data_IF_448520757440
#
_entry.id   IF_448520757440
#
_cell.length_a   1.000
_cell.length_b   1.000
_cell.length_c   1.000
_cell.angle_alpha   90.00
_cell.angle_beta   90.00
_cell.angle_gamma   90.00
#
_symmetry.space_group_name_H-M   'P 1'
#
loop_
_entity.id
_entity.type
_entity.pdbx_description
1 polymer ?
#
# COMPACT_ATOMS: atom_id res chain seq x y z
N UNK A 1 13.76 -13.37 31.50
CA UNK A 1 12.72 -14.44 32.22
C UNK A 1 11.53 -13.87 32.56
N UNK A 2 10.59 -14.04 32.35
CA UNK A 2 9.39 -12.96 32.97
C UNK A 2 7.83 -13.98 32.75
N UNK A 3 7.15 -14.22 34.11
CA UNK A 3 5.89 -14.82 34.60
C UNK A 3 4.87 -14.30 33.94
N UNK A 4 3.63 -14.53 32.82
CA UNK A 4 2.68 -13.86 32.75
C UNK A 4 1.43 -13.81 33.89
N UNK A 5 1.53 -15.37 35.13
CA UNK A 5 0.55 -15.05 35.92
C UNK A 5 2.03 -15.24 37.26
N UNK A 6 2.94 -13.87 37.48
CA UNK A 6 3.30 -14.33 38.94
C UNK A 6 2.52 -15.21 40.53
N UNK A 7 1.44 -14.85 40.64
CA UNK A 7 0.43 -15.38 41.46
C UNK A 7 0.38 -16.87 41.63
N UNK A 8 0.82 -17.49 40.38
CA UNK A 8 0.78 -19.02 40.77
C UNK A 8 2.01 -19.48 41.17
N UNK A 9 3.01 -18.73 41.46
CA UNK A 9 4.63 -19.19 42.03
C UNK A 9 4.24 -19.54 43.73
N UNK A 10 2.83 -18.73 43.86
CA UNK A 10 2.53 -19.43 45.30
C UNK A 10 2.31 -21.17 45.41
N UNK A 11 1.98 -21.47 44.12
CA UNK A 11 1.67 -23.34 44.48
C UNK A 11 2.85 -24.08 44.81
N UNK A 12 4.35 -23.01 44.61
CA UNK A 12 5.24 -23.77 44.78
C UNK A 12 5.06 -24.25 46.32
N UNK A 13 4.35 -23.38 47.54
CA UNK A 13 4.13 -24.39 48.79
C UNK A 13 3.44 -25.55 48.55
N UNK A 14 2.74 -26.25 47.94
CA UNK A 14 2.49 -27.49 47.94
C UNK A 14 3.32 -28.09 47.71
N UNK A 15 5.05 -28.01 47.49
CA UNK A 15 6.00 -29.00 47.39
C UNK A 15 6.05 -29.27 48.92
N UNK A 16 5.62 -28.65 49.83
CA UNK A 16 5.82 -28.97 51.52
C UNK A 16 5.03 -30.36 51.10
N UNK A 17 3.79 -30.91 50.57
CA UNK A 17 2.87 -31.68 50.98
C UNK A 17 3.37 -33.18 50.95
N UNK A 18 4.66 -33.39 49.54
CA UNK A 18 4.89 -34.83 49.32
C UNK A 18 6.23 -34.56 50.39
N UNK A 19 7.03 -33.42 50.65
CA UNK A 19 7.91 -33.57 51.57
C UNK A 19 8.05 -34.14 52.86
N UNK A 20 6.43 -33.37 53.30
CA UNK A 20 5.81 -33.62 54.38
C UNK A 20 5.14 -34.72 54.90
N UNK A 21 4.50 -35.49 53.50
CA UNK A 21 3.77 -36.83 53.93
C UNK A 21 5.25 -38.00 53.85
N UNK A 22 6.56 -37.60 53.34
CA UNK A 22 7.94 -38.29 53.43
C UNK A 22 8.44 -38.35 54.23
N UNK A 23 8.50 -37.30 54.80
CA UNK A 23 9.03 -37.44 56.70
C UNK A 23 8.14 -37.96 57.71
N UNK A 24 6.83 -37.99 57.36
CA UNK A 24 6.14 -38.27 58.33
C UNK A 24 5.93 -39.97 58.42
N UNK A 25 6.07 -40.48 56.67
CA UNK A 25 5.61 -41.60 57.01
C UNK A 25 6.77 -42.69 57.78
N UNK A 26 6.77 -42.93 58.87
CA UNK A 26 7.32 -43.80 59.29
C UNK A 26 6.62 -45.27 59.00
N UNK A 27 7.43 -45.85 58.24
CA UNK A 27 7.63 -47.72 58.32
C UNK A 27 7.36 -48.07 59.17
N UNK A 28 6.49 -48.80 59.68
CA UNK A 28 6.45 -49.80 61.07
C UNK A 28 7.48 -50.89 60.55
N UNK A 29 8.32 -51.36 60.55
CA UNK A 29 8.73 -52.46 60.84
C UNK A 29 8.37 -53.32 60.78
N UNK A 30 7.84 -54.68 59.71
CA UNK A 30 6.83 -55.87 59.60
C UNK A 30 8.03 -56.62 60.71
N UNK A 31 7.04 -56.91 61.46
CA UNK A 31 7.37 -57.76 63.12
C UNK A 31 7.15 -58.84 62.39
N UNK A 32 8.02 -59.63 62.25
CA UNK A 32 8.07 -60.58 62.35
C UNK A 32 8.40 -61.79 63.50
N UNK A 33 7.29 -62.58 63.87
CA UNK A 33 7.04 -63.55 65.02
C UNK A 33 7.96 -64.34 64.78
N UNK A 34 8.73 -64.36 65.54
CA UNK A 34 9.99 -65.66 66.25
C UNK A 34 9.47 -66.49 67.02
N UNK A 35 9.21 -67.69 66.97
CA UNK A 35 8.66 -68.65 68.12
C UNK A 35 9.34 -69.11 69.16
N UNK A 36 10.97 -68.48 69.64
CA UNK A 36 11.62 -68.85 70.14
C UNK A 36 13.11 -67.42 70.27
N UNK A 37 13.24 -66.95 71.39
CA UNK A 37 14.34 -66.37 71.66
C UNK A 37 15.82 -66.83 72.31
N UNK A 38 15.21 -68.38 72.54
CA UNK A 38 16.43 -68.83 73.53
C UNK A 38 17.91 -68.56 72.80
N UNK A 39 17.81 -68.24 71.57
CA UNK A 39 19.68 -68.27 71.16
C UNK A 39 20.37 -67.17 70.45
N UNK A 40 19.29 -65.83 70.92
CA UNK A 40 19.46 -64.53 70.19
C UNK A 40 20.93 -63.81 71.45
N UNK A 41 21.75 -63.75 70.89
CA UNK A 41 22.75 -62.91 71.91
C UNK A 41 22.61 -61.66 71.61
N UNK A 42 22.34 -60.62 72.33
CA UNK A 42 22.20 -59.23 72.84
C UNK A 42 23.31 -58.92 72.32
N UNK A 43 23.28 -58.53 69.95
CA UNK A 43 24.24 -58.04 69.49
C UNK A 43 23.71 -56.25 69.40
N UNK A 44 24.55 -55.04 70.30
CA UNK A 44 24.41 -53.89 70.29
C UNK A 44 23.91 -53.57 69.09
N UNK A 45 23.40 -53.77 67.97
CA UNK A 45 23.19 -53.34 66.67
C UNK A 45 23.11 -51.54 66.89
N UNK A 46 23.98 -50.75 66.80
CA UNK A 46 23.80 -49.81 66.40
C UNK A 46 23.18 -48.88 65.77
N UNK A 47 21.78 -49.15 65.57
CA UNK A 47 20.66 -48.10 64.65
C UNK A 47 21.24 -47.39 63.91
N UNK A 48 21.81 -47.44 62.99
CA UNK A 48 22.62 -46.35 61.83
C UNK A 48 21.05 -46.01 61.36
N UNK A 49 20.55 -44.77 61.54
CA UNK A 49 19.54 -44.01 60.96
C UNK A 49 20.23 -44.28 59.50
N UNK A 50 19.62 -44.89 58.66
CA UNK A 50 20.15 -45.29 57.47
C UNK A 50 18.86 -44.47 56.53
N UNK A 51 19.22 -43.06 56.51
CA UNK A 51 18.04 -42.85 55.16
C UNK A 51 17.38 -43.66 54.50
N UNK A 52 16.53 -44.43 54.03
CA UNK A 52 16.53 -45.80 52.98
C UNK A 52 16.00 -44.31 51.78
N UNK A 53 17.23 -44.60 51.26
CA UNK A 53 16.95 -43.67 49.88
C UNK A 53 15.92 -44.26 49.00
N UNK A 54 15.46 -45.62 49.36
CA UNK A 54 14.95 -45.92 48.51
C UNK A 54 13.16 -45.46 47.86
N UNK A 55 12.55 -44.34 48.35
CA UNK A 55 11.74 -43.33 47.90
C UNK A 55 11.94 -42.22 47.56
N UNK A 56 13.14 -41.82 47.16
CA UNK A 56 13.83 -40.41 47.09
C UNK A 56 13.52 -39.89 45.68
N UNK A 57 13.54 -41.66 44.98
CA UNK A 57 13.17 -41.13 43.32
C UNK A 57 11.88 -40.32 43.14
N UNK A 58 10.44 -41.43 44.00
CA UNK A 58 9.38 -41.16 43.65
C UNK A 58 9.02 -40.03 44.48
N UNK A 59 9.66 -39.46 45.54
CA UNK A 59 9.59 -37.80 46.18
C UNK A 59 10.26 -36.95 44.72
N UNK A 60 10.90 -37.18 44.66
CA UNK A 60 11.62 -36.20 43.37
C UNK A 60 10.80 -36.12 42.36
N UNK A 61 9.96 -36.94 42.00
CA UNK A 61 9.56 -37.41 40.47
C UNK A 61 8.16 -36.61 40.84
N UNK A 62 7.60 -36.47 42.03
CA UNK A 62 6.35 -36.33 42.50
C UNK A 62 6.36 -34.32 42.75
N UNK A 63 7.29 -34.18 43.11
CA UNK A 63 8.08 -32.86 43.72
C UNK A 63 8.33 -32.32 42.29
N UNK A 64 9.15 -32.92 41.32
CA UNK A 64 8.95 -32.27 40.14
C UNK A 64 7.48 -32.11 38.93
N UNK A 65 6.66 -32.77 39.28
CA UNK A 65 5.47 -32.74 38.27
C UNK A 65 4.76 -31.49 39.10
N UNK A 66 4.55 -31.03 40.23
CA UNK A 66 4.11 -29.70 41.05
C UNK A 66 4.93 -28.90 40.77
N UNK A 67 6.45 -28.78 40.79
CA UNK A 67 6.86 -27.29 39.69
C UNK A 67 6.76 -27.54 38.53
N UNK A 68 6.68 -28.25 37.65
CA UNK A 68 5.97 -28.43 35.87
C UNK A 68 4.92 -27.64 36.08
N UNK A 69 4.08 -28.15 36.69
CA UNK A 69 2.40 -27.50 37.19
C UNK A 69 2.57 -26.33 37.63
N UNK A 70 3.18 -25.79 38.23
CA UNK A 70 3.23 -23.97 38.51
C UNK A 70 3.96 -23.21 38.02
N UNK A 71 5.24 -24.21 37.06
CA UNK A 71 5.79 -23.06 36.08
C UNK A 71 4.96 -23.38 34.54
N UNK A 72 4.15 -24.49 34.64
CA UNK A 72 2.89 -24.17 33.26
C UNK A 72 2.16 -23.02 33.72
N UNK A 73 1.04 -23.38 34.88
CA UNK A 73 0.54 -22.02 35.29
C UNK A 73 0.87 -21.02 35.36
N UNK A 74 1.93 -20.49 35.82
CA UNK A 74 2.41 -19.32 36.01
C UNK A 74 2.85 -18.57 34.73
N UNK A 75 2.82 -19.03 33.33
CA UNK A 75 2.69 -19.06 31.86
C UNK A 75 4.23 -18.35 31.91
N UNK A 76 5.80 -19.27 32.20
CA UNK A 76 6.83 -18.86 32.16
C UNK A 76 7.71 -18.18 30.38
N UNK A 77 7.96 -17.07 30.34
CA UNK A 77 8.14 -16.39 29.01
C UNK A 77 9.83 -16.30 28.78
N UNK A 78 10.72 -16.96 28.20
CA UNK A 78 11.65 -16.87 27.72
C UNK A 78 11.54 -15.34 27.07
N UNK A 79 12.54 -14.02 27.55
CA UNK A 79 12.75 -12.91 26.93
C UNK A 79 14.25 -13.81 25.86
N UNK A 80 14.21 -14.07 24.87
CA UNK A 80 15.32 -14.44 23.97
C UNK A 80 16.16 -13.08 24.22
N UNK A 81 16.95 -12.82 24.64
CA UNK A 81 17.88 -11.45 24.86
C UNK A 81 18.66 -11.88 23.20
N UNK A 82 18.29 -11.40 22.04
CA UNK A 82 19.33 -11.59 20.36
C UNK A 82 18.11 -11.84 19.36
N UNK A 83 16.54 -11.79 19.44
CA UNK A 83 15.98 -11.03 18.71
C UNK A 83 16.46 -9.25 18.75
N UNK A 84 17.22 -8.87 17.71
CA UNK A 84 17.16 -7.28 17.58
C UNK A 84 15.94 -7.18 16.95
N UNK A 85 14.78 -7.02 17.48
CA UNK A 85 13.93 -6.21 16.73
C UNK A 85 14.44 -5.45 16.19
N UNK A 86 14.21 -5.43 14.63
CA UNK A 86 14.55 -4.35 13.89
C UNK A 86 13.44 -3.23 13.72
N UNK A 87 13.77 -2.11 14.33
CA UNK A 87 13.25 -0.46 14.01
C UNK A 87 13.81 0.14 12.81
N UNK A 88 12.62 -0.16 11.74
CA UNK A 88 12.93 0.99 10.61
C UNK A 88 12.14 2.33 10.64
N UNK A 89 13.25 2.96 9.95
CA UNK A 89 12.65 4.35 9.42
C UNK A 89 12.43 4.22 8.26
N UNK A 90 10.74 3.90 7.15
CA UNK A 90 10.88 4.16 5.91
C UNK A 90 10.50 5.28 5.48
N UNK A 91 11.37 5.96 4.68
CA UNK A 91 11.24 7.36 4.35
C UNK A 91 10.64 7.28 2.58
N UNK A 92 10.07 8.20 1.84
CA UNK A 92 9.91 8.46 0.52
C UNK A 92 10.77 9.26 -0.22
N UNK A 93 10.97 8.51 -1.22
CA UNK A 93 12.72 9.94 -2.15
C UNK A 93 11.70 11.04 -1.88
N UNK A 94 12.86 11.62 -2.28
CA UNK A 94 12.55 13.57 -2.15
C UNK A 94 12.72 13.66 -0.82
N UNK A 95 12.26 13.28 0.40
CA UNK A 95 11.82 13.85 1.50
C UNK A 95 13.86 14.05 1.93
N UNK A 96 14.68 14.01 1.73
CA UNK A 96 15.86 13.59 1.84
C UNK A 96 16.51 15.66 1.66
N UNK A 97 15.24 15.58 0.82
CA UNK A 97 16.26 17.60 0.61
C UNK A 97 15.03 18.10 1.77
N UNK A 98 13.94 17.34 2.74
CA UNK A 98 13.44 18.74 3.25
C UNK A 98 14.17 19.01 4.18
N UNK A 99 14.01 20.48 4.70
CA UNK A 99 14.84 20.44 6.18
C UNK A 99 14.01 20.13 6.97
N UNK A 100 12.84 19.65 7.31
CA UNK A 100 12.26 19.30 8.76
C UNK A 100 12.03 17.37 8.75
N UNK A 101 12.99 16.39 7.57
CA UNK A 101 13.48 15.65 7.94
C UNK A 101 14.50 15.41 8.21
N UNK A 102 15.34 15.70 7.82
CA UNK A 102 17.09 16.34 8.44
C UNK A 102 16.90 15.76 10.14
N UNK A 103 15.91 16.75 10.62
CA UNK A 103 15.69 16.97 12.62
C UNK A 103 15.26 15.80 12.92
N UNK A 104 13.98 15.00 12.07
CA UNK A 104 13.08 14.01 12.60
C UNK A 104 14.08 12.93 12.56
N UNK A 105 14.94 12.71 10.69
CA UNK A 105 15.67 11.69 10.95
C UNK A 105 17.01 11.38 11.60
N UNK A 106 17.51 11.77 12.10
CA UNK A 106 18.75 12.25 13.42
C UNK A 106 18.04 11.94 14.51
N UNK A 107 17.41 12.29 15.10
CA UNK A 107 16.87 11.58 16.67
C UNK A 107 16.25 10.11 16.39
N UNK A 108 15.40 9.36 15.34
CA UNK A 108 15.27 8.88 15.27
C UNK A 108 16.11 7.80 14.59
N UNK A 109 17.34 8.25 14.48
CA UNK A 109 18.73 7.06 14.21
C UNK A 109 19.52 7.17 15.47
N UNK A 110 19.30 8.27 16.12
CA UNK A 110 19.71 8.02 17.71
C UNK A 110 19.19 6.91 18.57
N UNK A 111 17.74 6.62 18.39
CA UNK A 111 17.04 5.84 18.68
C UNK A 111 17.00 4.40 18.39
N UNK A 112 18.04 4.44 17.36
CA UNK A 112 18.50 2.45 16.74
C UNK A 112 17.82 2.10 15.52
N UNK A 113 16.39 3.14 15.35
CA UNK A 113 15.95 3.10 13.94
C UNK A 113 17.11 2.84 12.86
N UNK A 114 16.87 1.81 11.37
CA UNK A 114 18.16 1.72 10.64
C UNK A 114 16.63 2.34 9.52
N UNK A 115 17.18 3.22 8.72
CA UNK A 115 17.13 3.86 7.13
C UNK A 115 16.72 3.09 6.27
N UNK A 116 15.59 3.23 5.86
CA UNK A 116 15.01 2.13 4.62
C UNK A 116 14.66 3.48 3.38
N UNK A 117 14.00 2.98 2.68
CA UNK A 117 13.75 3.79 1.05
C UNK A 117 12.14 3.11 1.14
N UNK A 118 11.19 3.74 0.57
CA UNK A 118 9.83 3.60 0.63
C UNK A 118 9.49 3.50 -1.14
N UNK A 119 10.31 1.82 -0.98
CA UNK A 119 9.98 1.38 -2.43
C UNK A 119 10.19 -0.46 -2.47
N UNK A 120 9.82 -0.92 -2.97
CA UNK A 120 9.88 -2.17 -3.38
C UNK A 120 11.19 -2.69 -3.05
N UNK A 121 10.59 -3.72 -1.69
CA UNK A 121 11.85 -4.51 -0.81
C UNK A 121 12.58 -3.53 0.37
N UNK A 122 12.09 -2.36 0.26
CA UNK A 122 12.82 -1.48 1.37
C UNK A 122 14.23 -1.82 1.13
N UNK A 123 15.01 -1.15 0.40
CA UNK A 123 16.46 -1.12 0.59
C UNK A 123 17.10 -0.09 1.38
N UNK A 124 18.28 -0.52 1.46
CA UNK A 124 19.33 0.29 1.86
C UNK A 124 18.92 1.92 1.39
N UNK A 125 18.78 3.38 1.64
CA UNK A 125 18.78 4.25 1.14
C UNK A 125 19.51 5.06 0.22
N UNK A 126 19.72 4.70 -0.70
CA UNK A 126 20.15 5.19 -1.56
C UNK A 126 19.95 5.68 -3.04
N UNK A 127 19.76 7.21 -3.01
CA UNK A 127 18.58 7.79 -4.21
C UNK A 127 18.72 7.41 -5.38
N UNK A 128 19.64 6.93 -6.48
CA UNK A 128 19.46 6.39 -7.42
C UNK A 128 18.26 5.66 -8.00
N UNK A 129 17.39 4.43 -7.83
CA UNK A 129 17.16 3.23 -8.44
C UNK A 129 16.26 2.97 -7.73
N UNK A 130 15.48 3.16 -6.91
CA UNK A 130 14.38 2.31 -6.32
C UNK A 130 12.96 2.42 -6.55
N UNK A 131 12.34 1.40 -7.26
CA UNK A 131 11.14 0.92 -7.78
C UNK A 131 9.95 1.68 -6.82
N UNK A 132 9.09 2.53 -7.32
CA UNK A 132 7.93 3.11 -6.28
C UNK A 132 6.84 2.18 -6.22
N UNK A 133 6.84 2.02 -5.22
CA UNK A 133 5.87 1.17 -4.26
C UNK A 133 4.38 2.31 -4.01
N UNK A 134 3.47 1.83 -4.21
CA UNK A 134 1.86 2.09 -3.21
C UNK A 134 1.97 2.03 -2.50
N UNK A 135 0.73 3.11 -1.44
CA UNK A 135 1.10 3.00 -0.01
C UNK A 135 0.78 1.71 0.50
N UNK A 136 -0.66 1.08 0.12
CA UNK A 136 -0.96 0.09 0.54
C UNK A 136 -0.39 -1.46 0.49
N UNK A 137 0.43 -1.35 -0.51
CA UNK A 137 1.25 -2.43 -1.20
C UNK A 137 2.10 -2.38 -0.10
N UNK A 138 3.05 -1.28 -0.05
CA UNK A 138 3.88 -1.19 0.96
C UNK A 138 4.01 -1.32 2.67
N UNK A 139 2.45 -1.00 3.15
CA UNK A 139 1.86 -1.48 4.33
C UNK A 139 1.62 -2.90 4.52
N UNK A 140 0.93 -3.23 3.44
CA UNK A 140 0.89 -4.95 3.15
C UNK A 140 2.08 -5.99 3.48
N UNK A 141 3.15 -5.89 3.30
CA UNK A 141 4.60 -5.62 2.68
C UNK A 141 5.35 -5.83 4.61
N UNK A 142 5.33 -5.07 5.16
CA UNK A 142 5.48 -4.20 6.52
C UNK A 142 4.84 -5.07 7.58
N UNK A 143 3.82 -5.73 7.02
CA UNK A 143 2.83 -5.79 7.58
C UNK A 143 3.42 -7.69 7.71
N UNK A 144 4.09 -8.46 6.72
CA UNK A 144 5.09 -9.30 6.59
C UNK A 144 6.22 -9.79 7.25
N UNK A 145 6.80 -8.68 7.59
CA UNK A 145 8.16 -8.69 8.73
C UNK A 145 7.89 -8.26 9.83
N UNK A 146 8.60 -9.01 10.46
CA UNK A 146 8.48 -9.28 11.74
C UNK A 146 9.32 -8.25 12.45
N UNK A 147 8.97 -6.70 12.59
CA UNK A 147 9.57 -5.74 12.78
C UNK A 147 8.95 -5.22 14.39
N UNK A 148 9.96 -4.74 15.00
CA UNK A 148 9.06 -4.22 16.75
C UNK A 148 8.25 -2.89 15.72
N UNK A 149 9.03 -2.06 15.56
CA UNK A 149 8.37 -0.57 15.15
C UNK A 149 8.93 -0.08 13.91
N UNK A 150 7.79 0.24 12.80
CA UNK A 150 8.11 1.11 11.76
C UNK A 150 8.20 2.69 11.92
N UNK A 151 8.37 2.96 11.73
CA UNK A 151 8.05 5.02 10.90
C UNK A 151 8.10 4.84 10.06
N UNK A 152 7.13 5.30 9.14
CA UNK A 152 7.06 5.30 7.72
C UNK A 152 6.70 6.90 7.56
N UNK A 153 8.20 7.92 7.06
CA UNK A 153 7.82 9.39 5.98
C UNK A 153 7.13 9.45 5.20
N UNK A 154 6.35 10.08 4.48
CA UNK A 154 5.85 10.44 2.98
C UNK A 154 4.74 11.45 2.56
N UNK A 155 4.96 11.98 1.27
CA UNK A 155 4.45 13.09 1.10
C UNK A 155 2.66 12.44 1.23
N UNK A 156 1.97 11.49 1.32
CA UNK A 156 1.30 10.98 0.71
C UNK A 156 0.42 11.15 0.00
N UNK A 157 0.66 11.51 -1.17
CA UNK A 157 0.52 11.89 -2.87
C UNK A 157 -1.02 10.59 -3.07
N UNK A 158 -2.02 11.51 -3.70
CA UNK A 158 -3.06 10.82 -4.10
C UNK A 158 -2.99 9.47 -5.09
N UNK A 159 -1.80 10.09 -5.56
CA UNK A 159 -1.66 8.96 -6.92
C UNK A 159 -0.78 7.59 -6.09
N UNK A 160 -0.47 7.76 -4.99
CA UNK A 160 0.43 6.45 -4.23
C UNK A 160 -0.53 5.98 -3.81
N UNK A 161 -1.85 6.09 -4.10
CA UNK A 161 -2.66 5.06 -3.41
C UNK A 161 -3.70 4.15 -4.21
N UNK A 162 -3.24 2.77 -4.13
CA UNK A 162 -3.59 1.99 -5.66
C UNK A 162 -3.94 0.70 -4.88
N UNK A 163 -5.02 0.20 -5.33
CA UNK A 163 -5.68 -1.27 -4.81
C UNK A 163 -6.98 -1.01 -3.53
N UNK A 164 -7.07 -2.03 -2.78
CA UNK A 164 -7.67 -2.07 -1.34
C UNK A 164 -7.11 -1.52 -0.07
N UNK A 165 -8.07 -0.45 0.38
CA UNK A 165 -7.34 -0.04 1.42
C UNK A 165 -7.14 -0.93 2.61
N UNK A 166 -5.98 -0.73 3.22
CA UNK A 166 -5.86 -1.79 4.35
C UNK A 166 -5.93 -0.56 6.02
N UNK A 167 -5.53 -1.48 6.82
CA UNK A 167 -5.50 -0.70 8.26
C UNK A 167 -4.22 -0.94 8.36
N UNK A 168 -3.90 -0.07 9.14
CA UNK A 168 -2.28 0.11 9.68
C UNK A 168 -1.95 -0.42 11.12
N UNK A 169 -1.09 -1.47 11.17
CA UNK A 169 -0.68 -2.08 12.46
C UNK A 169 -0.35 -1.49 13.55
N UNK A 170 -0.47 -1.48 14.54
CA UNK A 170 -0.06 -1.08 15.80
C UNK A 170 1.65 -0.73 15.78
N UNK A 171 2.37 -1.19 14.91
CA UNK A 171 3.65 -1.00 15.43
C UNK A 171 4.11 -0.17 14.34
N UNK A 172 3.04 0.34 13.34
CA UNK A 172 3.36 1.20 12.17
C UNK A 172 2.80 2.27 12.48
N UNK A 173 3.96 3.42 12.67
CA UNK A 173 3.43 4.74 12.87
C UNK A 173 4.11 5.64 11.59
N UNK A 174 2.37 6.00 10.61
CA UNK A 174 2.79 6.79 9.61
C UNK A 174 2.66 8.28 9.62
N UNK A 175 3.45 8.58 9.43
CA UNK A 175 4.22 10.50 9.57
C UNK A 175 3.30 11.65 8.29
N UNK A 176 2.37 12.12 7.83
CA UNK A 176 2.45 12.76 6.54
C UNK A 176 3.71 13.88 6.83
N UNK A 177 4.33 14.44 5.89
CA UNK A 177 4.92 15.45 5.26
C UNK A 177 3.75 16.51 4.24
N UNK A 178 3.64 17.59 4.34
CA UNK A 178 3.16 18.88 3.37
C UNK A 178 3.90 18.39 2.22
N UNK A 179 3.59 18.43 1.29
CA UNK A 179 4.21 18.34 0.22
C UNK A 179 4.40 20.14 -0.09
N UNK A 180 5.39 20.67 -0.44
CA UNK A 180 5.53 22.36 -1.17
C UNK A 180 4.56 22.11 -2.47
N UNK A 181 3.67 23.11 -2.74
CA UNK A 181 3.52 23.43 -4.12
C UNK A 181 4.33 23.79 -5.09
N UNK A 182 4.10 23.18 -6.23
CA UNK A 182 5.20 23.13 -7.05
C UNK A 182 4.22 23.85 -8.52
N UNK A 183 4.97 24.69 -9.34
CA UNK A 183 4.50 25.13 -10.71
C UNK A 183 5.53 24.48 -12.12
N UNK A 184 4.78 23.71 -12.57
CA UNK A 184 5.74 23.27 -14.22
C UNK A 184 5.08 23.25 -15.16
N UNK A 185 6.26 23.47 -16.42
CA UNK A 185 5.71 23.52 -17.37
C UNK A 185 5.21 22.40 -18.23
N UNK A 186 4.31 22.48 -18.92
CA UNK A 186 3.93 21.08 -19.75
C UNK A 186 3.65 21.22 -21.21
N UNK A 187 3.59 22.15 -21.82
CA UNK A 187 3.34 22.31 -23.59
C UNK A 187 4.45 23.93 -23.37
N UNK A 188 5.15 24.66 -24.30
CA UNK A 188 5.42 25.53 -25.09
C UNK A 188 5.24 25.31 -26.36
N UNK A 189 4.61 26.32 -27.27
CA UNK A 189 3.82 26.56 -28.63
C UNK A 189 4.46 27.80 -29.17
N UNK A 190 5.41 27.92 -29.90
CA UNK A 190 5.45 29.27 -30.75
C UNK A 190 4.40 29.90 -31.96
N UNK A 191 3.44 30.73 -31.83
CA UNK A 191 2.47 31.34 -32.15
C UNK A 191 3.12 32.04 -33.32
N UNK A 192 2.60 33.01 -33.89
CA UNK A 192 2.94 33.97 -34.77
C UNK A 192 3.66 35.24 -34.61
N UNK A 193 5.09 35.99 -34.82
CA UNK A 193 5.65 36.41 -34.36
C UNK A 193 6.63 35.96 -33.27
N UNK A 194 6.40 37.07 -32.03
CA UNK A 194 7.29 36.61 -30.82
C UNK A 194 6.57 36.61 -29.78
N UNK A 195 5.39 35.63 -29.69
CA UNK A 195 4.28 35.38 -28.92
C UNK A 195 4.79 33.42 -28.97
N UNK A 196 4.19 33.12 -27.57
CA UNK A 196 4.30 31.85 -27.12
C UNK A 196 2.92 31.66 -25.95
N UNK A 197 2.21 30.59 -26.27
CA UNK A 197 1.43 29.41 -25.82
C UNK A 197 2.11 28.55 -25.03
N UNK A 198 1.80 29.31 -23.56
CA UNK A 198 2.35 28.33 -22.31
C UNK A 198 1.27 27.38 -21.51
N UNK A 199 1.31 26.16 -21.47
CA UNK A 199 0.42 25.75 -20.92
C UNK A 199 1.43 25.28 -19.89
N UNK A 200 0.79 25.51 -18.59
CA UNK A 200 1.60 25.04 -17.39
C UNK A 200 0.76 24.53 -16.43
N UNK A 201 1.03 23.64 -15.39
CA UNK A 201 0.42 23.30 -14.08
C UNK A 201 0.59 23.82 -12.83
N UNK A 202 0.20 23.69 -11.97
CA UNK A 202 0.33 24.60 -10.51
C UNK A 202 -0.67 23.23 -10.24
N UNK A 203 0.77 22.53 -8.85
CA UNK A 203 -0.31 21.53 -7.94
C UNK A 203 -0.03 21.57 -6.45
N UNK A 204 -1.41 21.56 -5.75
CA UNK A 204 -1.27 21.87 -4.85
C UNK A 204 -1.59 20.72 -3.50
N UNK A 205 -1.93 20.43 -2.22
CA UNK A 205 -1.78 19.69 -1.65
C UNK A 205 -3.78 19.78 -1.68
N UNK A 206 -4.49 20.31 -2.47
CA UNK A 206 -5.87 19.83 -2.47
C UNK A 206 -6.03 19.86 -3.79
N UNK A 207 -5.56 20.42 -4.85
CA UNK A 207 -5.93 20.63 -6.59
C UNK A 207 -4.29 20.86 -7.76
N UNK A 208 -5.01 20.00 -8.59
CA UNK A 208 -4.10 20.25 -9.59
C UNK A 208 -4.94 20.79 -10.84
N UNK A 209 -4.35 22.60 -11.40
CA UNK A 209 -4.98 23.35 -12.06
C UNK A 209 -3.91 23.05 -13.51
N UNK A 210 -4.26 23.16 -14.16
CA UNK A 210 -3.61 23.53 -15.96
C UNK A 210 -4.37 24.98 -16.41
N UNK A 211 -3.51 26.05 -16.69
CA UNK A 211 -3.93 27.13 -17.36
C UNK A 211 -2.77 27.03 -18.56
N UNK A 212 -3.62 27.95 -19.99
CA UNK A 212 -2.99 28.17 -20.66
C UNK A 212 -2.57 29.84 -21.43
N UNK A 213 -1.19 30.22 -20.89
CA UNK A 213 -1.13 31.62 -20.40
C UNK A 213 -0.32 32.14 -22.00
N UNK A 214 -0.74 33.28 -22.65
CA UNK A 214 -0.12 33.70 -24.13
C UNK A 214 1.13 35.10 -23.21
N UNK A 215 2.13 34.85 -23.93
CA UNK A 215 3.62 35.52 -23.46
C UNK A 215 4.98 35.95 -24.62
N UNK A 216 5.01 37.30 -24.37
CA UNK A 216 5.75 37.68 -25.76
C UNK A 216 7.55 37.64 -24.94
N UNK A 217 8.15 36.71 -25.62
CA UNK A 217 9.60 36.50 -25.03
C UNK A 217 10.34 36.34 -26.44
N UNK A 218 11.64 36.53 -26.14
CA UNK A 218 12.83 36.82 -27.32
C UNK A 218 12.88 35.35 -27.95
N UNK A 219 13.70 35.31 -29.09
CA UNK A 219 13.83 33.78 -30.09
C UNK A 219 14.48 32.79 -29.02
N UNK A 220 14.06 32.23 -27.93
CA UNK A 220 15.00 30.58 -27.06
C UNK A 220 14.14 29.68 -27.64
N UNK A 221 14.81 28.24 -27.67
CA UNK A 221 14.77 27.38 -27.84
C UNK A 221 14.64 26.70 -26.00
N UNK A 222 14.55 27.01 -25.55
CA UNK A 222 13.52 26.07 -23.86
C UNK A 222 13.09 28.00 -23.37
N UNK A 223 11.85 27.51 -22.48
CA UNK A 223 10.94 27.69 -21.74
C UNK A 223 11.10 27.37 -20.09
N UNK A 224 11.21 28.25 -19.15
CA UNK A 224 12.19 27.48 -17.64
C UNK A 224 10.60 28.25 -16.83
N UNK A 225 10.13 27.27 -15.98
CA UNK A 225 9.43 27.43 -14.63
C UNK A 225 10.34 27.01 -13.36
N UNK A 226 11.14 27.92 -12.68
CA UNK A 226 11.87 27.20 -11.60
C UNK A 226 13.19 26.51 -12.18
N UNK A 227 13.08 25.20 -11.21
CA UNK A 227 13.73 24.70 -12.19
C UNK A 227 13.70 23.46 -13.73
N UNK A 228 12.74 23.36 -13.68
CA UNK A 228 12.08 23.09 -14.83
C UNK A 228 12.35 23.48 -16.36
N UNK A 229 12.52 22.77 -17.66
CA UNK A 229 12.01 23.00 -18.84
C UNK A 229 11.90 22.90 -19.57
N UNK A 230 11.12 23.01 -20.92
CA UNK A 230 10.37 22.35 -22.16
C UNK A 230 10.99 23.30 -23.22
N UNK A 231 11.22 22.59 -24.09
CA UNK A 231 11.33 22.95 -25.49
C UNK A 231 10.36 23.83 -25.91
N UNK A 232 11.03 24.81 -26.34
CA UNK A 232 9.70 25.71 -27.44
C UNK A 232 9.46 25.00 -28.22
N UNK A 233 8.35 24.33 -28.99
CA UNK A 233 7.18 23.44 -30.47
C UNK A 233 7.17 24.76 -31.38
N UNK A 234 7.12 24.40 -32.44
CA UNK A 234 6.37 25.17 -33.75
C UNK A 234 4.51 24.57 -32.94
N UNK A 235 3.34 25.03 -33.29
CA UNK A 235 1.95 24.27 -33.30
C UNK A 235 1.87 22.76 -34.64
N UNK A 236 1.46 21.97 -33.78
CA UNK A 236 1.17 20.91 -33.97
C UNK A 236 -0.28 21.47 -35.15
N UNK A 237 -0.50 20.66 -35.89
CA UNK A 237 -0.79 20.51 -37.45
C UNK A 237 -1.99 19.52 -36.93
N UNK A 238 -3.25 19.95 -37.40
CA UNK A 238 -4.68 18.69 -37.48
C UNK A 238 -5.33 18.82 -38.50
N UNK A 239 -5.25 18.01 -39.66
CA UNK A 239 -6.47 18.00 -40.51
C UNK A 239 -7.13 16.76 -40.86
N UNK A 240 -8.35 17.45 -40.94
CA UNK A 240 -9.77 16.61 -41.31
C UNK A 240 -10.04 16.94 -42.75
N UNK A 241 -10.62 16.17 -43.14
CA UNK A 241 -11.29 15.97 -44.37
C UNK A 241 -13.03 15.75 -44.04
N UNK A 242 -13.74 16.53 -44.37
CA UNK A 242 -15.27 16.98 -44.27
C UNK A 242 -15.62 16.23 -45.02
N UNK A 243 -16.43 15.05 -45.40
CA UNK A 243 -17.65 14.72 -46.60
C UNK A 243 -18.76 14.84 -46.20
N UNK A 244 -19.74 15.58 -46.81
CA UNK A 244 -20.76 15.96 -46.33
C UNK A 244 -21.76 15.94 -47.85
N UNK A 245 -23.10 15.37 -47.96
CA UNK A 245 -23.85 15.34 -48.84
C UNK A 245 -25.15 16.86 -48.18
N UNK A 246 -26.23 17.00 -49.47
CA UNK A 246 -26.59 18.42 -49.52
C UNK A 246 -27.74 18.19 -48.23
N UNK A 247 -28.45 16.48 -47.48
CA UNK A 247 -29.37 16.64 -46.54
C UNK A 247 -28.17 17.35 -45.11
N UNK A 248 -27.08 16.97 -44.97
CA UNK A 248 -26.16 16.94 -43.77
C UNK A 248 -25.93 18.96 -44.30
N UNK A 249 -25.92 19.77 -45.15
CA UNK A 249 -25.18 21.00 -45.56
C UNK A 249 -25.55 22.12 -44.52
N UNK A 250 -26.35 21.83 -43.99
CA UNK A 250 -26.71 22.77 -42.62
C UNK A 250 -25.46 22.08 -41.28
N UNK A 251 -25.83 20.68 -40.97
CA UNK A 251 -24.99 20.22 -39.88
C UNK A 251 -23.36 20.49 -40.35
N UNK A 252 -22.61 20.84 -41.42
CA UNK A 252 -21.30 20.74 -42.04
C UNK A 252 -21.55 22.61 -41.87
N UNK A 253 -22.24 23.56 -41.99
CA UNK A 253 -22.16 24.46 -41.53
C UNK A 253 -21.80 24.93 -40.25
N UNK A 254 -22.71 24.50 -39.47
CA UNK A 254 -22.14 24.12 -37.76
C UNK A 254 -21.43 23.59 -37.19
N UNK A 255 -20.49 22.48 -37.77
CA UNK A 255 -19.44 21.91 -37.43
C UNK A 255 -18.49 22.80 -38.43
N UNK A 256 -18.17 22.98 -39.19
CA UNK A 256 -17.21 24.57 -39.71
C UNK A 256 -17.18 25.24 -39.10
N UNK A 257 -18.50 26.49 -38.45
CA UNK A 257 -17.97 27.41 -37.71
C UNK A 257 -17.80 26.46 -36.35
N UNK A 258 -17.63 25.77 -36.17
CA UNK A 258 -17.21 24.77 -34.81
C UNK A 258 -15.73 25.29 -34.82
N UNK A 259 -15.14 24.51 -35.68
CA UNK A 259 -13.55 24.18 -36.14
C UNK A 259 -12.89 25.41 -36.01
N UNK A 260 -13.53 27.03 -36.76
CA UNK A 260 -13.01 28.24 -36.79
C UNK A 260 -12.69 28.81 -35.69
N UNK A 261 -13.97 28.56 -34.71
CA UNK A 261 -13.73 28.98 -33.46
C UNK A 261 -12.56 28.29 -32.78
N UNK A 262 -12.24 27.01 -32.87
CA UNK A 262 -11.78 26.17 -32.22
C UNK A 262 -10.24 27.05 -33.08
N UNK A 263 -9.98 26.84 -34.13
CA UNK A 263 -9.13 28.06 -34.58
C UNK A 263 -8.49 28.74 -34.03
N UNK A 264 -9.10 30.11 -33.69
CA UNK A 264 -9.11 30.97 -32.45
C UNK A 264 -8.53 31.13 -31.40
N UNK A 265 -8.73 29.68 -30.79
CA UNK A 265 -8.76 29.60 -29.52
C UNK A 265 -7.69 28.21 -28.92
N UNK A 266 -7.04 27.63 -29.43
CA UNK A 266 -5.79 26.67 -28.91
C UNK A 266 -4.85 27.49 -30.29
N UNK A 267 -3.47 26.76 -29.51
CA UNK A 267 -2.40 26.54 -30.09
C UNK A 267 -1.90 25.54 -30.81
N UNK A 268 -3.03 25.41 -31.53
CA UNK A 268 -3.23 24.05 -32.70
C UNK A 268 -3.23 24.58 -33.96
N UNK A 269 -2.75 24.05 -35.01
CA UNK A 269 -3.05 24.23 -36.65
C UNK A 269 -4.07 23.63 -37.18
N UNK A 270 -5.48 23.81 -36.95
CA UNK A 270 -6.25 22.93 -37.37
C UNK A 270 -6.73 22.96 -39.03
N UNK A 271 -6.74 22.49 -39.81
CA UNK A 271 -7.02 22.35 -41.00
C UNK A 271 -7.89 21.47 -41.72
N UNK A 272 -9.12 22.03 -42.86
CA UNK A 272 -9.82 21.20 -43.27
C UNK A 272 -10.05 21.58 -44.48
N UNK A 273 -10.57 20.13 -45.65
CA UNK A 273 -11.40 20.45 -46.54
C UNK A 273 -13.03 19.53 -46.78
N UNK A 274 -13.35 20.33 -47.10
CA UNK A 274 -14.86 19.98 -47.94
C UNK A 274 -14.98 18.87 -49.10
N UNK A 275 -15.57 17.64 -48.76
CA UNK A 275 -15.41 17.14 -50.33
C UNK A 275 -16.81 16.80 -50.32
N UNK A 276 -17.44 15.79 -51.74
CA UNK A 276 -18.40 15.79 -51.53
C UNK A 276 -18.28 13.87 -51.04
N UNK A 277 -18.96 12.83 -50.34
CA UNK A 277 -18.74 11.57 -50.51
C UNK A 277 -18.57 10.64 -51.10
N UNK A 278 -18.55 10.61 -52.47
CA UNK A 278 -18.21 10.16 -53.87
C UNK A 278 -16.89 10.40 -53.75
N UNK A 279 -15.96 11.68 -53.75
CA UNK A 279 -14.56 12.38 -54.20
C UNK A 279 -14.02 11.82 -52.50
N UNK A 280 -14.40 11.64 -51.61
CA UNK A 280 -13.74 11.26 -50.68
C UNK A 280 -12.02 10.57 -50.55
N UNK A 281 -12.37 9.77 -51.59
CA UNK A 281 -11.53 8.78 -51.87
C UNK A 281 -9.88 10.03 -52.14
N UNK A 282 -10.35 11.13 -52.98
CA UNK A 282 -9.35 12.08 -53.88
C UNK A 282 -8.80 12.60 -52.37
N UNK A 283 -9.25 12.16 -50.99
CA UNK A 283 -8.48 13.18 -50.00
C UNK A 283 -7.31 13.20 -50.06
N UNK A 284 -5.96 13.70 -49.41
CA UNK A 284 -5.01 13.44 -48.86
C UNK A 284 -4.98 12.86 -47.62
N UNK A 285 -3.24 11.96 -47.21
CA UNK A 285 -3.74 11.30 -46.00
C UNK A 285 -4.15 12.21 -44.51
N UNK A 286 -5.33 12.25 -44.38
CA UNK A 286 -5.70 13.46 -43.08
C UNK A 286 -5.82 12.43 -41.73
N UNK A 287 -5.93 13.30 -40.85
CA UNK A 287 -5.70 12.88 -39.43
C UNK A 287 -6.80 12.59 -38.61
N UNK A 288 -7.83 13.04 -39.58
CA UNK A 288 -9.55 12.77 -39.08
C UNK A 288 -10.28 12.61 -40.35
N UNK A 289 -11.45 11.99 -40.35
CA UNK A 289 -12.04 11.76 -41.62
C UNK A 289 -13.64 12.31 -40.70
N UNK A 290 -14.25 13.38 -41.38
CA UNK A 290 -16.05 14.01 -40.66
C UNK A 290 -16.95 13.16 -42.04
N UNK A 291 -17.55 12.45 -41.51
CA UNK A 291 -18.48 11.73 -42.07
C UNK A 291 -20.31 12.10 -41.96
N UNK A 292 -20.93 13.00 -42.73
CA UNK A 292 -22.08 13.80 -42.80
C UNK A 292 -22.50 13.07 -43.73
N UNK A 293 -23.29 12.05 -44.04
CA UNK A 293 -23.76 11.43 -45.06
C UNK A 293 -23.97 9.86 -44.78
N UNK A 294 -25.73 9.82 -45.38
CA UNK A 294 -26.32 8.58 -44.76
C UNK A 294 -25.35 7.13 -45.55
N UNK A 295 -24.49 7.55 -46.66
CA UNK A 295 -23.85 6.45 -47.79
C UNK A 295 -23.02 5.97 -46.61
N UNK A 296 -22.40 4.66 -46.56
CA UNK A 296 -21.26 4.17 -45.78
C UNK A 296 -19.65 4.95 -46.08
N UNK A 297 -19.15 4.26 -45.29
CA UNK A 297 -17.51 5.27 -45.26
C UNK A 297 -16.91 4.26 -46.31
N UNK A 298 -16.28 4.76 -47.07
CA UNK A 298 -15.00 3.76 -48.04
C UNK A 298 -13.82 2.68 -47.30
N UNK A 299 -14.29 1.92 -47.41
CA UNK A 299 -12.82 0.93 -46.84
C UNK A 299 -11.37 1.55 -46.93
N UNK A 300 -10.84 1.44 -46.28
CA UNK A 300 -9.31 1.68 -45.68
C UNK A 300 -8.87 3.18 -45.52
N UNK A 301 -10.21 4.03 -45.58
CA UNK A 301 -9.94 5.40 -44.95
C UNK A 301 -9.14 5.35 -43.83
N UNK A 302 -8.99 6.84 -43.09
CA UNK A 302 -7.87 6.94 -41.92
C UNK A 302 -8.53 6.13 -40.63
N UNK A 303 -7.95 6.00 -39.75
CA UNK A 303 -8.62 5.26 -38.58
C UNK A 303 -9.07 5.80 -37.24
N UNK A 304 -9.43 7.28 -37.56
CA UNK A 304 -9.74 8.01 -36.39
C UNK A 304 -11.22 8.85 -37.74
N UNK A 305 -12.34 8.44 -36.94
CA UNK A 305 -13.04 9.01 -37.59
C UNK A 305 -14.37 9.90 -36.79
N UNK A 306 -15.08 10.44 -37.09
CA UNK A 306 -16.43 11.21 -36.74
C UNK A 306 -17.61 10.87 -37.40
N UNK A 307 -18.49 10.54 -37.10
CA UNK A 307 -19.61 10.02 -38.25
C UNK A 307 -20.99 10.82 -37.34
N UNK A 308 -21.93 11.42 -38.45
CA UNK A 308 -23.03 11.92 -37.59
C UNK A 308 -23.93 10.85 -38.21
N UNK A 309 -24.75 10.15 -36.84
CA UNK A 309 -25.89 9.36 -36.84
C UNK A 309 -26.71 9.53 -36.10
N UNK A 310 -27.65 11.18 -36.48
CA UNK A 310 -28.91 11.14 -35.47
C UNK A 310 -29.60 10.43 -34.61
N UNK A 311 -30.00 8.75 -35.47
CA UNK A 311 -30.36 7.81 -34.79
C UNK A 311 -29.85 6.89 -33.94
N UNK A 312 -28.61 7.38 -33.75
CA UNK A 312 -27.94 6.41 -32.82
C UNK A 312 -28.25 6.57 -31.40
N UNK A 313 -29.44 5.89 -30.46
CA UNK A 313 -29.64 5.72 -29.34
C UNK A 313 -28.73 5.82 -28.36
N UNK A 314 -28.61 6.38 -26.99
CA UNK A 314 -28.23 5.78 -25.78
C UNK A 314 -27.16 7.23 -25.11
N UNK A 315 -26.36 7.48 -25.97
CA UNK A 315 -25.77 8.30 -25.23
C UNK A 315 -26.00 10.00 -24.91
N UNK A 316 -26.47 10.31 -23.49
CA UNK A 316 -27.05 12.07 -23.50
C UNK A 316 -26.00 13.07 -23.87
N UNK A 317 -24.68 12.52 -24.28
CA UNK A 317 -23.90 12.94 -24.98
C UNK A 317 -23.87 13.66 -26.67
N UNK A 318 -23.54 14.58 -27.06
CA UNK A 318 -23.32 14.70 -28.03
C UNK A 318 -22.33 14.33 -29.01
N UNK A 319 -21.62 14.05 -28.41
CA UNK A 319 -19.69 12.91 -29.09
C UNK A 319 -19.84 11.86 -28.32
N UNK A 320 -20.13 10.69 -28.83
CA UNK A 320 -20.35 9.28 -28.12
C UNK A 320 -18.52 8.99 -28.75
N UNK A 321 -18.20 8.40 -27.80
CA UNK A 321 -17.33 7.10 -28.58
C UNK A 321 -17.77 5.98 -28.51
N UNK A 322 -17.40 5.28 -30.32
CA UNK A 322 -18.21 3.95 -30.41
C UNK A 322 -16.87 2.86 -30.10
N UNK A 323 -17.44 1.97 -29.32
CA UNK A 323 -16.18 0.89 -29.05
C UNK A 323 -15.92 0.29 -30.43
N UNK A 324 -14.77 0.58 -30.93
CA UNK A 324 -14.19 -0.40 -32.21
C UNK A 324 -13.11 -0.90 -31.85
N UNK A 325 -12.25 -1.93 -32.61
CA UNK A 325 -11.70 -2.71 -32.89
C UNK A 325 -10.05 -2.56 -32.60
N UNK A 326 -9.35 -3.08 -31.92
CA UNK A 326 -7.61 -2.67 -31.48
C UNK A 326 -7.25 -1.40 -32.78
N UNK A 327 -7.35 -0.46 -32.49
CA UNK A 327 -6.41 0.80 -34.03
C UNK A 327 -7.65 1.64 -34.21
N UNK A 328 -8.71 1.46 -34.32
CA UNK A 328 -10.08 2.34 -34.53
C UNK A 328 -10.74 3.70 -33.68
N UNK A 329 -10.32 4.70 -33.97
CA UNK A 329 -11.06 5.75 -33.18
C UNK A 329 -12.39 6.54 -33.83
N UNK A 330 -13.77 5.38 -33.54
CA UNK A 330 -14.93 6.46 -34.36
C UNK A 330 -15.49 7.02 -33.03
N UNK A 331 -16.20 8.16 -33.39
CA UNK A 331 -17.07 9.26 -32.84
C UNK A 331 -17.76 9.23 -33.47
N UNK A 332 -19.01 9.69 -32.76
CA UNK A 332 -20.72 9.85 -32.95
C UNK A 332 -21.15 10.70 -33.00
N UNK A 333 -21.64 11.63 -33.33
CA UNK A 333 -22.42 13.02 -33.30
C UNK A 333 -23.83 12.48 -33.35
N UNK A 334 -24.74 12.51 -32.28
CA UNK A 334 -26.06 11.68 -32.07
C UNK A 334 -26.51 12.57 -32.27
N UNK A 335 -27.11 13.61 -32.58
CA UNK A 335 -28.11 14.64 -32.88
C UNK A 335 -27.25 15.60 -34.16
N UNK A 336 -28.78 16.03 -35.24
CA UNK A 336 -28.18 16.85 -36.25
C UNK A 336 -27.71 17.78 -35.74
N UNK A 337 -27.55 19.01 -36.09
CA UNK A 337 -26.99 20.16 -36.07
C UNK A 337 -27.42 21.44 -36.01
N UNK A 338 -27.75 22.00 -35.10
CA UNK A 338 -28.35 23.47 -34.84
C UNK A 338 -27.22 24.33 -34.31
N UNK A 339 -27.49 25.73 -34.27
CA UNK A 339 -26.80 26.63 -33.22
C UNK A 339 -27.33 26.57 -31.76
N UNK A 340 -28.12 26.34 -31.69
CA UNK A 340 -28.74 26.07 -29.85
C UNK A 340 -27.82 24.75 -29.78
N UNK A 341 -27.95 23.54 -30.39
CA UNK A 341 -27.51 22.95 -29.50
C UNK A 341 -25.84 22.43 -29.40
N UNK A 342 -25.19 23.55 -30.70
CA UNK A 342 -24.12 23.73 -30.56
C UNK A 342 -23.68 24.36 -29.58
N UNK A 343 -24.41 25.41 -29.18
CA UNK A 343 -23.82 26.55 -27.93
C UNK A 343 -23.91 25.64 -26.54
N UNK A 344 -25.71 25.10 -26.43
CA UNK A 344 -25.67 24.42 -25.13
C UNK A 344 -24.76 23.08 -24.76
N UNK A 345 -24.67 22.31 -26.02
CA UNK A 345 -23.07 21.56 -26.12
C UNK A 345 -22.12 21.11 -25.81
N UNK A 346 -21.80 22.86 -26.33
CA UNK A 346 -20.57 23.58 -26.53
C UNK A 346 -19.17 22.38 -27.26
N UNK A 347 -20.40 22.38 -28.24
CA UNK A 347 -19.86 21.60 -29.72
C UNK A 347 -18.02 21.77 -30.05
N UNK A 348 -18.03 22.96 -30.02
CA UNK A 348 -16.49 23.22 -30.04
C UNK A 348 -15.40 22.76 -29.21
N UNK A 349 -15.56 22.84 -27.99
CA UNK A 349 -14.92 22.49 -26.60
C UNK A 349 -14.57 20.61 -26.43
N UNK A 350 -16.49 20.33 -27.21
CA UNK A 350 -16.23 18.56 -27.51
C UNK A 350 -15.23 18.22 -28.83
N UNK A 351 -15.27 19.00 -29.88
CA UNK A 351 -14.51 18.74 -30.71
C UNK A 351 -12.75 18.84 -30.64
N UNK A 352 -12.46 19.84 -29.68
CA UNK A 352 -11.14 19.91 -29.14
C UNK A 352 -10.63 18.50 -28.21
N UNK A 353 -11.43 18.06 -27.20
CA UNK A 353 -11.24 17.07 -26.70
C UNK A 353 -11.63 15.76 -27.68
N UNK A 354 -11.76 15.97 -28.43
CA UNK A 354 -11.45 14.22 -29.44
C UNK A 354 -10.33 14.64 -30.44
N UNK A 355 -10.80 15.59 -31.00
CA UNK A 355 -9.17 15.96 -32.00
C UNK A 355 -7.92 16.05 -31.69
N UNK A 356 -7.81 17.11 -30.45
CA UNK A 356 -6.21 17.31 -30.29
C UNK A 356 -5.65 16.34 -29.11
N UNK A 357 -4.74 15.96 -29.63
CA UNK A 357 -3.48 15.38 -28.50
C UNK A 357 -3.39 15.86 -27.06
N UNK A 358 -4.25 15.19 -26.36
CA UNK A 358 -3.59 16.47 -24.66
C UNK A 358 -1.85 15.79 -24.86
N UNK A 359 -1.48 16.71 -24.12
CA UNK A 359 0.02 16.53 -23.49
C UNK A 359 -0.11 15.32 -22.58
N UNK A 360 0.40 14.75 -22.32
CA UNK A 360 0.60 13.87 -21.52
C UNK A 360 1.43 14.13 -19.99
N UNK A 361 1.13 14.69 -18.98
CA UNK A 361 1.45 15.15 -17.59
C UNK A 361 1.78 14.23 -16.93
N UNK A 362 2.86 14.60 -16.41
CA UNK A 362 3.99 13.14 -15.22
C UNK A 362 3.25 13.16 -13.94
N UNK A 363 2.39 12.46 -13.97
CA UNK A 363 1.74 11.44 -12.53
C UNK A 363 2.38 11.85 -11.10
N UNK A 364 3.72 12.03 -11.31
CA UNK A 364 4.59 12.34 -10.27
C UNK A 364 4.82 14.10 -10.22
N UNK A 365 4.45 14.70 -10.94
CA UNK A 365 3.84 16.05 -10.88
C UNK A 365 2.66 16.45 -9.47
N UNK A 366 1.69 15.08 -9.53
CA UNK A 366 0.72 15.75 -8.81
C UNK A 366 1.05 15.61 -7.39
N UNK A 367 0.97 16.68 -6.86
CA UNK A 367 1.18 17.40 -5.14
C UNK A 367 0.00 17.07 -4.39
N UNK A 368 -1.47 16.85 -4.69
CA UNK A 368 -2.72 16.54 -4.21
C UNK A 368 -2.28 15.15 -2.90
N UNK A 369 -2.85 15.32 -1.97
CA UNK A 369 -2.74 14.35 -0.70
C UNK A 369 -4.16 14.17 -0.51
N UNK A 370 -3.52 12.63 0.23
CA UNK A 370 -5.18 11.84 0.73
C UNK A 370 -4.85 12.46 2.49
N UNK A 371 -5.53 13.37 2.87
CA UNK A 371 -5.75 13.61 4.20
C UNK A 371 -6.14 12.26 5.18
N UNK A 372 -6.79 11.37 4.57
CA UNK A 372 -7.21 10.27 5.49
C UNK A 372 -6.44 9.66 6.34
N UNK A 373 -4.87 9.21 5.62
CA UNK A 373 -3.95 8.37 6.30
C UNK A 373 -3.87 9.39 7.65
N UNK A 374 -3.83 10.58 7.83
CA UNK A 374 -3.53 11.46 9.64
C UNK A 374 -4.84 10.63 10.30
N UNK A 375 -5.77 10.00 10.15
CA UNK A 375 -6.93 9.96 10.81
C UNK A 375 -6.62 8.50 11.32
N UNK A 376 -5.72 7.83 10.56
CA UNK A 376 -5.88 6.15 10.60
C UNK A 376 -5.21 5.53 11.89
N UNK A 377 -3.62 7.23 11.83
CA UNK A 377 -2.79 6.65 12.59
C UNK A 377 -3.19 7.14 14.26
N UNK A 378 -4.25 7.85 14.43
CA UNK A 378 -4.55 8.68 15.19
C UNK A 378 -5.92 7.45 15.52
N UNK A 379 -7.19 6.71 15.40
CA UNK A 379 -7.78 5.45 15.53
C UNK A 379 -7.55 4.78 15.92
N UNK A 380 -6.06 4.21 15.66
CA UNK A 380 -5.41 3.05 16.18
C UNK A 380 -4.60 3.54 17.44
N UNK A 381 -3.95 4.63 17.78
CA UNK A 381 -3.50 4.72 18.88
C UNK A 381 -4.74 4.85 20.02
N UNK A 382 -5.95 5.28 19.75
CA UNK A 382 -7.05 4.92 20.93
C UNK A 382 -7.67 4.11 21.25
N UNK A 383 -7.05 2.79 20.59
CA UNK A 383 -7.44 1.58 20.59
C UNK A 383 -7.06 0.72 21.19
N UNK A 384 -4.86 1.34 20.68
CA UNK A 384 -3.88 0.46 21.65
C UNK A 384 -3.75 0.84 22.63
N UNK A 385 -4.26 1.67 23.43
CA UNK A 385 -3.75 1.85 24.76
C UNK A 385 -3.69 0.69 25.75
N UNK A 386 -3.77 -0.66 25.09
CA UNK A 386 -4.19 -1.66 26.35
C UNK A 386 -3.75 -2.75 25.93
N UNK A 387 -3.39 -2.81 24.44
CA UNK A 387 -2.22 -3.63 23.89
C UNK A 387 -0.84 -3.67 24.14
N UNK A 388 -0.47 -4.52 25.03
CA UNK A 388 0.69 -4.62 25.26
C UNK A 388 1.00 -5.51 23.92
N UNK A 389 2.17 -4.83 23.21
CA UNK A 389 2.58 -5.89 22.00
C UNK A 389 2.87 -7.23 22.42
N UNK A 390 2.55 -8.29 21.79
CA UNK A 390 2.96 -9.83 22.21
C UNK A 390 4.39 -9.38 21.53
N UNK A 391 5.33 -9.00 22.58
CA UNK A 391 6.90 -9.40 22.16
C UNK A 391 7.02 -10.82 21.23
N UNK A 392 7.36 -11.79 20.34
CA UNK A 392 7.29 -12.75 20.25
C UNK A 392 7.88 -13.50 21.36
N UNK A 393 6.80 -14.06 21.63
CA UNK A 393 6.38 -14.81 23.42
C UNK A 393 6.56 -15.85 22.48
N UNK A 394 8.18 -16.83 22.92
CA UNK A 394 8.33 -17.96 22.81
C UNK A 394 7.26 -18.99 23.83
N UNK A 395 6.29 -19.47 23.82
CA UNK A 395 6.06 -19.73 24.78
C UNK A 395 6.04 -21.26 24.68
N UNK A 396 6.83 -21.57 25.94
CA UNK A 396 7.48 -22.66 26.40
C UNK A 396 6.30 -23.86 26.61
N UNK A 397 4.78 -23.70 26.94
CA UNK A 397 3.80 -23.80 27.22
C UNK A 397 3.77 -25.31 26.53
N UNK A 398 3.79 -25.48 25.84
CA UNK A 398 3.32 -26.96 25.16
C UNK A 398 4.85 -28.19 25.43
N UNK A 399 5.57 -27.46 25.40
CA UNK A 399 7.02 -28.21 26.43
C UNK A 399 7.09 -28.59 27.37
N UNK A 400 6.46 -27.55 28.11
CA UNK A 400 6.20 -27.83 29.42
C UNK A 400 4.99 -29.03 30.00
N UNK A 401 4.21 -28.68 29.28
CA UNK A 401 2.99 -29.69 29.53
C UNK A 401 3.29 -31.08 29.08
N UNK A 402 4.28 -31.22 27.75
CA UNK A 402 4.77 -32.77 27.34
C UNK A 402 5.49 -33.12 28.16
N UNK A 403 6.35 -32.06 29.11
CA UNK A 403 7.38 -32.70 30.15
C UNK A 403 6.26 -33.16 31.68
N UNK A 404 5.32 -32.15 31.62
CA UNK A 404 4.89 -32.92 33.08
C UNK A 404 4.17 -34.29 32.88
N UNK A 405 3.67 -34.28 31.41
CA UNK A 405 2.67 -35.89 31.41
C UNK A 405 3.73 -36.53 31.41
N UNK A 406 5.09 -36.72 31.07
CA UNK A 406 6.13 -37.63 30.86
C UNK A 406 6.58 -37.58 32.21
N UNK A 407 6.81 -37.28 33.00
CA UNK A 407 6.80 -37.09 34.32
C UNK A 407 5.83 -37.97 35.06
N UNK A 408 4.49 -37.43 34.64
CA UNK A 408 3.40 -38.27 35.81
C UNK A 408 3.63 -39.60 35.08
N UNK A 409 3.68 -40.06 34.04
CA UNK A 409 3.52 -41.27 32.94
C UNK A 409 4.74 -42.18 33.74
N UNK A 410 6.23 -41.37 34.24
CA UNK A 410 7.20 -42.61 34.16
C UNK A 410 6.78 -42.41 36.22
N UNK A 411 6.08 -41.09 37.11
CA UNK A 411 5.84 -41.57 38.53
C UNK A 411 5.24 -42.92 38.49
N UNK A 412 3.86 -42.81 37.50
CA UNK A 412 2.92 -43.69 37.45
C UNK A 412 3.92 -45.44 37.31
N UNK A 413 4.25 -45.22 36.33
CA UNK A 413 5.06 -47.02 35.76
C UNK A 413 6.16 -47.20 37.05
N UNK A 414 6.80 -46.03 37.57
CA UNK A 414 7.25 -46.54 39.39
C UNK A 414 6.58 -46.84 40.20
N UNK A 415 5.60 -46.41 40.49
CA UNK A 415 4.66 -46.48 41.41
C UNK A 415 3.97 -47.78 41.10
N UNK A 416 3.58 -48.56 40.13
CA UNK A 416 3.14 -49.93 39.42
C UNK A 416 4.00 -50.75 39.69
N UNK A 417 5.45 -50.83 39.26
CA UNK A 417 6.06 -51.19 39.45
C UNK A 417 6.95 -51.98 41.04
N UNK A 418 6.68 -50.69 42.01
CA UNK A 418 6.35 -51.45 43.56
C UNK A 418 5.57 -51.66 43.95
N UNK A 419 4.25 -52.14 43.65
CA UNK A 419 3.08 -52.41 44.19
C UNK A 419 2.87 -51.01 45.72
N UNK A 420 2.62 -50.03 44.91
CA UNK A 420 2.24 -48.86 45.87
C UNK A 420 1.23 -48.20 45.01
#
# INVERSE_FOLDING_TARGET
>A
MTFAHPIWLWGLTGLLVPIGIHLLSRKEGKVMRIGSIRYLEDSTTKQFRSLRLNEVLLLALRCLAIALLVFFLSGLQFNTPGSHQKKWLVVEAGLENDARFSSLSDSLKKDGYELKQLSKGFPSFDSAKAEQIDYWSAVDLLKRKSLQQVVVLSYNYLSGFKGKRLTLPANIRWITIAPEPIEFPIQAVRLSGDSLSIRKGTSTLHETKFETVKAITSPREYFHIDKDSIRISAPDTVSLALAGDEAFAYDQMILTASLEALKESIPTYVQWKNYKPENISQAPKTDWIVWLSSEKIPNGMTHRQIILKPDAVESGSLLSRQPGNAGSETWIITKRLNEEIALQEKLPWQLANVILTKPEVDPGLDRRTQPEIAQWSTQTATDGLSAEIPAGQNNPSPLLAFAFMAVLLTERLVAYKRNQ
#
